data_IF_756583146874
#
_entry.id   IF_756583146874
#
_cell.length_a   1.000
_cell.length_b   1.000
_cell.length_c   1.000
_cell.angle_alpha   90.00
_cell.angle_beta   90.00
_cell.angle_gamma   90.00
#
_symmetry.space_group_name_H-M   'P 1'
#
loop_
_entity.id
_entity.type
_entity.pdbx_description
1 polymer ?
#
# COMPACT_ATOMS: atom_id res chain seq x y z
N UNK A 1 30.68 -34.51 9.55
CA UNK A 1 29.72 -34.97 10.05
C UNK A 1 29.55 -33.44 11.08
N UNK A 2 30.14 -32.37 10.55
CA UNK A 2 29.97 -31.33 11.11
C UNK A 2 29.12 -30.03 10.73
N UNK A 3 29.08 -30.06 9.72
CA UNK A 3 27.22 -28.53 8.98
C UNK A 3 25.98 -28.55 9.80
N UNK A 4 25.90 -30.10 9.97
CA UNK A 4 24.19 -30.25 10.77
C UNK A 4 24.24 -28.86 12.19
N UNK A 5 25.20 -28.85 12.87
CA UNK A 5 25.11 -28.54 14.26
C UNK A 5 25.20 -26.87 14.15
N UNK A 6 26.05 -26.31 12.88
CA UNK A 6 25.89 -24.58 12.23
C UNK A 6 24.41 -24.41 12.50
N UNK A 7 23.97 -25.27 11.21
CA UNK A 7 22.51 -25.18 10.71
C UNK A 7 21.55 -24.83 11.68
N UNK A 8 21.58 -25.56 13.00
CA UNK A 8 20.70 -25.09 14.11
C UNK A 8 20.65 -24.13 15.25
N UNK A 9 22.24 -23.68 15.50
CA UNK A 9 22.12 -22.64 16.01
C UNK A 9 22.10 -21.32 15.55
N UNK A 10 22.16 -21.17 14.14
CA UNK A 10 21.15 -20.00 13.64
C UNK A 10 20.31 -19.45 13.34
N UNK A 11 18.96 -20.55 13.90
CA UNK A 11 17.82 -20.74 14.44
C UNK A 11 17.22 -19.77 15.84
N UNK A 12 18.16 -19.40 16.58
CA UNK A 12 18.25 -19.35 18.00
C UNK A 12 18.90 -17.63 18.70
N UNK A 13 18.12 -16.83 17.55
CA UNK A 13 18.27 -14.89 18.05
C UNK A 13 16.98 -14.84 17.78
N UNK A 14 16.32 -13.77 18.41
CA UNK A 14 15.15 -13.25 18.30
C UNK A 14 15.20 -12.15 16.88
N UNK A 15 15.76 -12.37 16.33
CA UNK A 15 16.29 -11.68 14.66
C UNK A 15 15.63 -12.78 13.66
N UNK A 16 14.54 -11.22 12.60
CA UNK A 16 14.03 -11.92 11.53
C UNK A 16 14.98 -12.45 10.68
N UNK A 17 15.21 -13.45 10.10
CA UNK A 17 16.07 -13.89 9.09
C UNK A 17 15.37 -13.96 7.92
N UNK A 18 15.63 -12.48 7.39
CA UNK A 18 15.18 -12.83 5.96
C UNK A 18 15.85 -12.82 5.13
N UNK A 19 15.50 -14.14 4.13
CA UNK A 19 16.44 -14.24 2.81
C UNK A 19 16.99 -13.27 1.87
N UNK A 20 18.48 -12.97 1.51
CA UNK A 20 18.04 -11.82 0.47
C UNK A 20 17.71 -11.61 -0.20
N UNK A 21 17.10 -12.50 -0.96
CA UNK A 21 16.07 -12.10 -1.97
C UNK A 21 14.92 -12.23 -1.62
N UNK A 22 14.29 -12.22 -0.50
CA UNK A 22 13.04 -11.37 0.39
C UNK A 22 13.38 -9.99 1.03
N UNK A 23 14.61 -9.75 1.31
CA UNK A 23 14.95 -8.72 1.92
C UNK A 23 15.25 -7.16 0.34
N UNK A 24 15.93 -7.89 -0.65
CA UNK A 24 15.72 -6.86 -1.54
C UNK A 24 14.16 -6.66 -2.22
N UNK A 25 13.73 -7.65 -2.23
CA UNK A 25 11.91 -7.21 -2.91
C UNK A 25 10.88 -6.63 -2.14
N UNK A 26 11.68 -7.15 -0.85
CA UNK A 26 10.74 -6.11 0.40
C UNK A 26 11.20 -4.60 0.83
N UNK A 27 13.22 -4.27 0.50
CA UNK A 27 13.19 -2.95 0.26
C UNK A 27 13.21 -2.19 -1.20
N UNK A 28 12.65 -3.04 -2.21
CA UNK A 28 12.01 -2.86 -3.26
C UNK A 28 10.36 -2.57 -3.12
N UNK A 29 9.79 -2.70 -2.37
CA UNK A 29 8.36 -2.47 -1.87
C UNK A 29 8.67 -1.44 -0.73
N UNK A 30 9.31 -1.53 0.16
CA UNK A 30 9.69 0.15 0.55
C UNK A 30 9.83 1.25 -0.11
N UNK A 31 10.38 1.24 -1.09
CA UNK A 31 11.26 2.44 -1.93
C UNK A 31 9.43 2.72 -2.74
N UNK A 32 8.42 1.83 -3.20
CA UNK A 32 7.14 2.60 -3.62
C UNK A 32 6.79 3.53 -2.62
N UNK A 33 6.68 4.86 -3.52
CA UNK A 33 6.11 6.20 -2.24
C UNK A 33 4.75 5.90 -2.04
N UNK A 34 4.62 5.83 -0.73
CA UNK A 34 3.92 5.37 -0.09
C UNK A 34 2.49 6.22 -0.05
N UNK A 35 1.08 5.93 0.08
CA UNK A 35 0.14 7.15 0.00
C UNK A 35 0.55 7.84 1.04
N UNK A 36 0.13 9.04 1.34
CA UNK A 36 -0.08 10.06 2.79
C UNK A 36 -1.55 9.28 3.22
N UNK A 37 -1.57 10.29 4.36
CA UNK A 37 -3.21 9.70 5.42
C UNK A 37 -4.07 10.45 4.13
N UNK A 38 -3.94 11.42 3.83
CA UNK A 38 -5.46 12.16 3.30
C UNK A 38 -5.33 11.30 1.62
N UNK A 39 -4.49 10.22 0.95
CA UNK A 39 -4.90 10.07 -0.45
C UNK A 39 -5.36 8.90 0.44
N UNK A 40 -4.87 8.24 1.17
CA UNK A 40 -5.84 6.70 2.62
C UNK A 40 -7.07 7.27 2.47
N UNK A 41 -7.60 8.26 2.67
CA UNK A 41 -9.48 8.88 2.95
C UNK A 41 -9.63 8.78 1.85
N UNK A 42 -8.82 9.31 0.86
CA UNK A 42 -9.66 9.43 -0.37
C UNK A 42 -9.86 8.33 -1.37
N UNK A 43 -8.85 7.62 -1.11
CA UNK A 43 -8.93 5.78 -1.88
C UNK A 43 -9.89 5.18 -1.14
N UNK A 44 -9.90 5.36 0.24
CA UNK A 44 -10.95 5.10 1.17
C UNK A 44 -12.51 5.02 0.60
N UNK A 45 -13.10 6.01 0.70
CA UNK A 45 -14.19 6.37 0.33
C UNK A 45 -14.03 6.59 -1.11
N UNK A 46 -12.91 6.36 -2.11
CA UNK A 46 -13.40 5.79 -3.83
C UNK A 46 -13.54 4.27 -3.68
N UNK A 47 -13.57 3.40 -2.59
CA UNK A 47 -13.65 2.29 -2.41
C UNK A 47 -15.02 1.92 -2.29
N UNK A 48 -15.23 2.66 -1.38
CA UNK A 48 -16.68 3.10 -0.87
C UNK A 48 -18.15 3.59 -2.06
N UNK A 49 -17.58 3.85 -3.12
CA UNK A 49 -18.16 4.21 -4.54
C UNK A 49 -18.47 5.63 -4.51
N UNK A 50 -17.83 6.41 -3.91
CA UNK A 50 -18.14 7.54 -3.75
C UNK A 50 -17.86 8.67 -5.08
N UNK A 51 -18.15 9.59 -5.45
CA UNK A 51 -18.58 10.51 -6.48
C UNK A 51 -17.02 11.51 -5.57
N UNK A 52 -16.26 11.99 -6.70
CA UNK A 52 -15.67 13.09 -6.78
C UNK A 52 -16.12 14.36 -5.73
N UNK A 53 -17.36 14.91 -5.70
CA UNK A 53 -18.24 15.62 -5.57
C UNK A 53 -18.50 15.16 -4.04
N UNK A 54 -19.10 13.74 -3.74
CA UNK A 54 -18.94 13.42 -2.24
C UNK A 54 -18.04 12.93 -1.70
N UNK A 55 -16.74 12.55 -2.18
CA UNK A 55 -15.44 12.62 -1.62
C UNK A 55 -14.98 14.21 -0.87
N UNK A 56 -15.64 15.20 -1.80
CA UNK A 56 -15.01 16.55 -1.56
C UNK A 56 -16.29 16.76 -0.20
N UNK A 57 -17.61 16.41 -0.32
CA UNK A 57 -18.41 17.08 0.86
C UNK A 57 -17.89 16.27 1.77
N UNK A 58 -17.35 15.40 1.96
CA UNK A 58 -17.20 14.11 3.05
C UNK A 58 -16.06 14.92 4.07
N UNK A 59 -14.76 15.51 2.96
CA UNK A 59 -13.66 15.27 3.31
C UNK A 59 -13.33 17.06 3.76
N UNK A 60 -14.40 17.92 3.24
CA UNK A 60 -14.84 19.49 3.09
C UNK A 60 -13.47 20.13 2.35
N UNK A 61 -13.15 19.70 1.01
CA UNK A 61 -12.17 20.05 0.09
C UNK A 61 -13.14 20.57 -0.62
N UNK A 62 -12.24 21.19 -1.66
CA UNK A 62 -12.34 21.46 -2.84
C UNK A 62 -12.56 20.28 -3.92
N UNK A 63 -13.56 19.68 -4.95
CA UNK A 63 -13.38 18.99 -5.96
C UNK A 63 -12.47 18.73 -6.76
N UNK A 64 -12.00 20.41 -7.13
CA UNK A 64 -10.21 20.02 -7.66
C UNK A 64 -9.09 19.70 -6.64
N UNK A 65 -9.34 20.07 -5.76
CA UNK A 65 -8.19 19.23 -4.56
C UNK A 65 -8.41 17.24 -4.58
N UNK A 66 -9.48 17.23 -4.50
CA UNK A 66 -9.89 15.55 -4.59
C UNK A 66 -9.05 14.94 -5.77
N UNK A 67 -9.82 15.82 -6.69
CA UNK A 67 -9.27 15.57 -8.14
C UNK A 67 -7.42 15.54 -8.07
N UNK A 68 -6.84 16.19 -7.48
CA UNK A 68 -5.00 16.42 -7.26
C UNK A 68 -4.56 15.10 -6.41
N UNK A 69 -5.72 14.56 -5.59
CA UNK A 69 -5.56 13.56 -4.84
C UNK A 69 -5.35 12.36 -5.51
N UNK A 70 -6.42 12.09 -6.11
CA UNK A 70 -6.46 10.95 -7.39
C UNK A 70 -5.35 10.85 -7.62
N UNK A 71 -4.98 11.60 -8.97
CA UNK A 71 -4.34 11.44 -9.72
C UNK A 71 -2.66 11.63 -8.93
N UNK A 72 -2.27 12.15 -7.95
CA UNK A 72 -1.32 11.66 -7.50
C UNK A 72 -1.28 9.79 -6.52
N UNK A 73 -2.56 9.83 -6.06
CA UNK A 73 -2.74 7.88 -5.72
C UNK A 73 -2.13 7.21 -7.34
N UNK A 74 -3.28 7.80 -8.62
CA UNK A 74 -2.90 7.28 -9.11
C UNK A 74 -1.32 6.74 -9.81
N UNK A 75 -0.46 8.23 -9.98
CA UNK A 75 0.89 7.93 -9.76
C UNK A 75 1.43 7.13 -8.93
N UNK A 76 1.18 7.04 -7.76
CA UNK A 76 1.76 6.26 -6.27
C UNK A 76 2.05 4.74 -6.54
N UNK A 77 0.76 4.31 -7.13
CA UNK A 77 -0.25 2.88 -7.25
C UNK A 77 0.69 2.41 -8.81
N UNK A 78 0.81 3.00 -9.79
CA UNK A 78 0.93 2.75 -10.94
C UNK A 78 -0.44 2.23 -11.93
N UNK A 79 -1.23 2.83 -11.68
CA UNK A 79 -2.50 2.95 -12.27
C UNK A 79 -3.36 4.09 -13.03
N UNK A 80 -3.92 3.69 -14.17
CA UNK A 80 -4.62 4.72 -14.70
C UNK A 80 -6.18 5.37 -14.77
N UNK A 81 -6.57 4.41 -13.75
CA UNK A 81 -7.84 4.40 -13.69
C UNK A 81 -8.71 4.38 -12.20
N UNK A 82 -9.61 4.78 -11.91
CA UNK A 82 -10.07 4.80 -10.82
C UNK A 82 -10.65 2.97 -9.84
N UNK A 83 -10.71 2.30 -11.18
CA UNK A 83 -11.36 0.74 -10.88
C UNK A 83 -10.02 0.00 -10.60
N UNK A 84 -8.79 0.61 -10.99
CA UNK A 84 -8.03 -0.45 -11.10
C UNK A 84 -7.61 0.08 -9.91
N UNK A 85 -7.38 1.29 -9.14
CA UNK A 85 -7.06 1.92 -7.98
C UNK A 85 -7.96 0.96 -6.72
N UNK A 86 -8.94 1.40 -7.19
CA UNK A 86 -9.96 0.46 -6.31
C UNK A 86 -9.38 -0.97 -6.13
N UNK A 87 -9.60 -1.67 -7.19
CA UNK A 87 -8.96 -3.14 -6.91
C UNK A 87 -8.10 -3.38 -6.29
N UNK A 88 -6.61 -2.61 -6.41
CA UNK A 88 -5.54 -2.43 -5.39
C UNK A 88 -5.95 -2.39 -4.45
N UNK A 89 -6.86 -1.38 -3.91
CA UNK A 89 -6.69 -1.08 -2.28
C UNK A 89 -8.08 -2.23 -1.62
N UNK A 90 -8.48 -3.03 -2.81
CA UNK A 90 -9.22 -4.00 -1.94
C UNK A 90 -8.23 -4.99 -1.89
N UNK A 91 -7.50 -5.78 -2.96
CA UNK A 91 -6.20 -6.78 -2.99
C UNK A 91 -5.25 -6.46 -2.01
N UNK A 92 -5.09 -4.94 -1.78
CA UNK A 92 -3.88 -4.54 -0.67
C UNK A 92 -4.99 -4.77 0.81
N UNK A 93 -5.81 -4.86 0.77
CA UNK A 93 -7.17 -4.59 2.03
C UNK A 93 -7.48 -6.25 2.06
N UNK A 94 -6.80 -7.38 2.48
CA UNK A 94 -7.94 -8.83 2.64
C UNK A 94 -8.69 -8.30 4.12
N UNK A 95 -9.51 -7.03 4.37
CA UNK A 95 -10.51 -6.99 5.55
C UNK A 95 -10.76 -6.12 6.34
N UNK A 96 -10.44 -5.12 5.91
CA UNK A 96 -10.98 -4.11 7.42
C UNK A 96 -11.58 -2.60 6.29
N UNK A 97 -12.75 -2.88 5.94
CA UNK A 97 -13.74 -2.21 5.69
C UNK A 97 -14.43 -1.77 6.17
#
# INVERSE_FOLDING_TARGET
>A
MAELIDTVRKVSANQKYIPPAVGAKLAERINLPQLSDREREVLKLMSEGQTNQGIAEKLSLSESTVEFHINNIFSKLGVSDRTQAVLIAIRRSIGNL
#
